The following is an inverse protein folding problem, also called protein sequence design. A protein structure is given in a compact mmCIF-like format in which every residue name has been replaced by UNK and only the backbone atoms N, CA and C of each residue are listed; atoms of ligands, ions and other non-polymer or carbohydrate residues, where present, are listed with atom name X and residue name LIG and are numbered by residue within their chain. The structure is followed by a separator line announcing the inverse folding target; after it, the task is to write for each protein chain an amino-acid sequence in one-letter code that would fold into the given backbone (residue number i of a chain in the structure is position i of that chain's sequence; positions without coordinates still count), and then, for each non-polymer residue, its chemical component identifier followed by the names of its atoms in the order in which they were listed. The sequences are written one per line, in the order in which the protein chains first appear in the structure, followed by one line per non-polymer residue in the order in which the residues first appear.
data_IF_044213598286
#
_entry.id   IF_044213598286
#
_cell.length_a   1.000
_cell.length_b   1.000
_cell.length_c   1.000
_cell.angle_alpha   90.00
_cell.angle_beta   90.00
_cell.angle_gamma   90.00
#
_symmetry.space_group_name_H-M   'P 1'
#
loop_
_entity.id
_entity.type
_entity.pdbx_description
1 polymer ?
#
# COMPACT_ATOMS: atom_id res chain seq x y z
N UNK A 1 4.98 3.26 17.24
CA UNK A 1 4.11 1.62 16.98
C UNK A 1 2.74 1.44 17.84
N UNK A 2 1.81 1.05 16.89
CA UNK A 2 0.43 1.00 17.50
C UNK A 2 0.14 -0.64 17.28
N UNK A 3 1.64 -1.19 17.21
CA UNK A 3 1.36 -2.83 17.48
C UNK A 3 0.74 -3.59 16.20
N UNK A 4 -0.01 -3.05 15.38
CA UNK A 4 -1.34 -3.52 14.23
C UNK A 4 0.01 -4.36 13.50
N UNK A 5 1.30 -4.02 12.63
CA UNK A 5 1.91 -4.61 12.07
C UNK A 5 3.05 -5.64 12.92
N UNK A 6 2.71 -7.04 12.36
CA UNK A 6 3.65 -7.87 13.40
C UNK A 6 4.98 -7.97 12.86
N UNK A 7 6.46 -7.58 13.05
CA UNK A 7 7.80 -7.70 12.84
C UNK A 7 7.84 -9.22 12.60
N UNK A 8 7.28 -10.39 12.65
CA UNK A 8 7.53 -11.74 12.05
C UNK A 8 7.29 -11.77 10.29
N UNK A 9 6.80 -10.42 9.50
CA UNK A 9 6.97 -10.35 8.75
C UNK A 9 8.02 -9.90 7.99
N UNK A 10 9.02 -9.56 8.65
CA UNK A 10 9.80 -8.82 7.74
C UNK A 10 10.71 -9.66 7.21
N UNK A 11 10.99 -10.83 8.18
CA UNK A 11 11.77 -11.86 7.23
C UNK A 11 10.85 -12.90 6.14
N UNK A 12 9.80 -12.73 6.21
CA UNK A 12 9.30 -13.71 5.09
C UNK A 12 9.11 -12.23 3.86
N UNK A 13 8.95 -10.99 4.02
CA UNK A 13 9.34 -10.18 3.31
C UNK A 13 10.75 -10.30 2.59
N UNK A 14 12.05 -10.48 3.32
CA UNK A 14 13.04 -10.33 2.97
C UNK A 14 13.60 -11.65 2.15
N UNK A 15 12.30 -12.79 2.63
CA UNK A 15 13.10 -13.76 1.66
C UNK A 15 11.98 -14.09 0.61
N UNK A 16 10.86 -13.53 0.38
CA UNK A 16 10.41 -13.24 -0.75
C UNK A 16 10.71 -12.09 -1.57
N UNK A 17 11.33 -11.36 -1.20
CA UNK A 17 11.97 -10.31 -1.92
C UNK A 17 13.34 -10.94 -2.57
N UNK A 18 14.08 -11.72 -2.26
CA UNK A 18 14.99 -12.55 -2.94
C UNK A 18 14.92 -13.56 -3.48
N UNK A 19 13.61 -14.53 -3.44
CA UNK A 19 13.38 -15.33 -3.87
C UNK A 19 12.65 -15.37 -5.25
N UNK A 20 12.11 -14.13 -5.19
CA UNK A 20 11.23 -14.04 -6.46
C UNK A 20 12.31 -12.84 -7.35
N UNK A 21 13.48 -12.26 -6.96
CA UNK A 21 13.94 -11.41 -7.10
C UNK A 21 13.68 -10.04 -7.63
N UNK A 22 12.20 -9.66 -6.85
CA UNK A 22 12.02 -8.49 -6.96
C UNK A 22 12.44 -7.27 -6.24
N UNK A 23 12.43 -5.98 -6.57
CA UNK A 23 12.41 -4.51 -6.06
C UNK A 23 11.34 -4.20 -5.00
N UNK A 24 10.40 -4.67 -4.63
CA UNK A 24 9.29 -4.59 -3.55
C UNK A 24 8.70 -5.77 -3.48
N UNK A 25 8.24 -5.39 -2.08
CA UNK A 25 7.23 -6.83 -1.61
C UNK A 25 6.07 -6.08 -0.92
N UNK A 26 5.08 -6.03 -1.18
CA UNK A 26 3.83 -5.67 -0.74
C UNK A 26 3.20 -6.34 0.27
N UNK A 27 2.82 -5.78 1.82
CA UNK A 27 1.34 -6.86 2.05
C UNK A 27 0.19 -6.48 1.59
N UNK A 28 -0.42 -7.22 1.93
CA UNK A 28 -1.73 -7.48 1.23
C UNK A 28 -2.87 -7.59 2.30
N UNK A 29 -3.85 -7.33 2.78
CA UNK A 29 -4.86 -7.78 3.80
C UNK A 29 -6.27 -8.36 3.47
N UNK A 30 -6.11 -8.27 1.75
CA UNK A 30 -7.14 -8.67 1.22
C UNK A 30 -6.91 -10.13 0.43
N UNK A 31 -7.50 -11.07 0.43
CA UNK A 31 -7.07 -12.33 -0.35
C UNK A 31 -7.51 -13.58 0.46
N UNK A 32 -7.03 -14.95 0.23
CA UNK A 32 -6.96 -16.28 0.84
C UNK A 32 -5.68 -15.90 1.73
N UNK A 33 -5.93 -16.37 2.71
CA UNK A 33 -4.71 -15.89 4.21
C UNK A 33 -4.30 -14.58 4.51
N UNK A 34 -4.89 -13.49 4.26
CA UNK A 34 -4.97 -11.95 4.42
C UNK A 34 -6.16 -12.02 5.68
N UNK A 35 -6.14 -10.82 5.93
CA UNK A 35 -6.54 -10.31 6.98
C UNK A 35 -6.12 -8.91 7.44
N UNK A 36 -7.88 -8.28 8.46
CA UNK A 36 -7.35 -7.52 9.13
C UNK A 36 -8.32 -7.15 10.45
N UNK A 37 -8.14 -6.70 11.70
CA UNK A 37 -8.72 -6.87 12.90
C UNK A 37 -8.93 -5.30 12.99
N UNK A 38 -8.19 -4.81 12.24
CA UNK A 38 -8.45 -3.51 12.87
C UNK A 38 -8.89 -2.55 12.16
N UNK A 39 -9.52 -2.95 10.63
CA UNK A 39 -9.96 -2.21 9.36
C UNK A 39 -11.38 -1.97 9.81
N UNK A 40 -12.94 -0.91 9.23
CA UNK A 40 -13.79 -1.03 9.43
C UNK A 40 -14.12 -1.42 8.15
N UNK A 41 -15.78 -0.94 7.71
CA UNK A 41 -16.52 -1.24 6.64
C UNK A 41 -16.28 -0.32 6.06
N UNK A 42 -16.19 0.77 6.59
CA UNK A 42 -16.19 2.29 5.65
C UNK A 42 -14.74 1.96 4.84
N UNK A 43 -13.31 1.95 6.45
CA UNK A 43 -12.31 1.89 5.45
C UNK A 43 -12.10 0.70 4.35
N UNK A 44 -12.75 -0.85 4.71
CA UNK A 44 -12.36 -1.52 3.49
C UNK A 44 -13.19 -1.12 2.13
N UNK A 45 -14.55 -0.91 2.20
CA UNK A 45 -15.25 -0.68 0.74
C UNK A 45 -14.44 0.46 0.75
N UNK A 46 -13.72 1.74 1.04
CA UNK A 46 -13.21 2.78 0.65
C UNK A 46 -11.61 1.77 -0.34
N UNK A 47 -11.17 1.09 0.29
CA UNK A 47 -9.80 0.42 0.11
C UNK A 47 -10.06 -0.25 -1.23
N UNK A 48 -10.74 -0.96 -1.58
CA UNK A 48 -11.53 -1.70 -2.45
C UNK A 48 -11.79 -0.91 -3.60
N UNK A 49 -12.60 0.63 -3.33
CA UNK A 49 -12.35 1.29 -4.47
C UNK A 49 -11.45 1.80 -5.07
N UNK A 50 -10.42 2.49 -4.26
CA UNK A 50 -9.17 2.54 -4.56
C UNK A 50 -8.18 1.81 -5.33
N UNK A 51 -8.13 0.70 -4.76
CA UNK A 51 -7.68 -0.35 -5.38
C UNK A 51 -8.68 -0.91 -6.79
N UNK A 52 -9.54 -0.66 -6.86
CA UNK A 52 -10.14 -0.98 -8.79
C UNK A 52 -9.62 0.18 -9.07
N UNK A 53 -9.66 1.81 -8.54
CA UNK A 53 -9.15 2.65 -9.59
C UNK A 53 -7.75 2.40 -9.74
N UNK A 54 -6.95 1.87 -8.55
CA UNK A 54 -5.34 1.79 -9.32
C UNK A 54 -5.15 0.41 -9.85
N UNK A 55 -5.91 -0.26 -10.47
CA UNK A 55 -6.00 -1.30 -11.44
C UNK A 55 -6.39 -1.17 -12.64
N UNK A 56 -7.13 -0.44 -12.59
CA UNK A 56 -7.88 -0.01 -14.02
C UNK A 56 -7.37 1.11 -14.58
N UNK A 57 -6.68 2.29 -14.21
CA UNK A 57 -6.25 3.32 -14.35
C UNK A 57 -4.86 3.48 -14.41
N UNK A 58 -4.18 2.53 -13.61
CA UNK A 58 -2.79 2.57 -13.45
C UNK A 58 -2.21 1.33 -14.17
N UNK A 59 -2.61 0.46 -14.12
CA UNK A 59 -2.51 -1.34 -14.25
C UNK A 59 -1.23 -2.39 -13.26
N UNK A 60 -2.18 -1.69 -11.85
CA UNK A 60 -1.71 -1.98 -10.61
C UNK A 60 -2.06 -3.32 -10.39
N UNK A 61 -1.36 -4.16 -9.98
CA UNK A 61 -1.43 -6.26 -9.69
C UNK A 61 -1.89 -5.80 -8.20
N UNK A 62 -1.82 -5.28 -7.04
CA UNK A 62 -1.93 -5.15 -6.02
C UNK A 62 -3.27 -5.18 -5.38
N UNK A 63 -3.75 -6.02 -4.53
CA UNK A 63 -5.39 -5.78 -4.10
C UNK A 63 -5.23 -4.93 -2.91
N UNK A 64 -4.44 -4.74 -2.25
CA UNK A 64 -4.64 -3.64 -1.36
C UNK A 64 -3.76 -2.11 -1.57
N UNK A 65 -3.94 -1.16 -1.78
CA UNK A 65 -3.24 -0.18 -2.57
C UNK A 65 -2.73 1.06 -1.53
N UNK A 66 -4.06 0.92 -0.41
CA UNK A 66 -3.97 1.81 0.86
C UNK A 66 -3.25 1.17 1.90
N UNK A 67 -2.89 0.05 1.55
CA UNK A 67 -1.87 -0.40 3.03
C UNK A 67 -0.18 -0.43 2.99
N UNK A 68 0.01 0.72 3.57
CA UNK A 68 1.24 1.77 3.46
C UNK A 68 2.48 0.57 4.20
N UNK A 69 2.03 -1.08 4.44
CA UNK A 69 2.90 -2.22 4.79
C UNK A 69 4.20 -2.75 3.89
N UNK A 70 5.27 -2.22 3.64
CA UNK A 70 5.88 -2.87 2.48
C UNK A 70 7.73 -3.31 2.60
N UNK A 71 8.43 -3.64 1.96
CA UNK A 71 9.77 -3.66 1.66
C UNK A 71 10.01 -3.42 0.91
N UNK A 72 11.19 -2.43 0.56
CA UNK A 72 11.56 -1.92 -0.67
C UNK A 72 13.57 -1.58 -0.68
N UNK A 73 13.88 -1.68 -1.66
CA UNK A 73 15.56 -1.68 -1.75
C UNK A 73 15.50 0.15 -1.44
N UNK A 74 16.55 0.59 -0.49
CA UNK A 74 16.75 1.79 -0.23
C UNK A 74 17.10 2.57 -1.77
N UNK A 75 17.71 1.67 -2.34
CA UNK A 75 17.94 2.62 -3.82
C UNK A 75 17.04 3.03 -4.47
N UNK A 76 16.23 2.32 -4.57
CA UNK A 76 15.09 1.95 -5.47
C UNK A 76 13.73 3.13 -5.32
N UNK A 77 13.67 3.39 -3.28
CA UNK A 77 12.76 3.60 -2.95
C UNK A 77 13.38 5.30 -3.01
N UNK A 78 14.90 5.75 -3.18
CA UNK A 78 15.23 6.88 -3.78
C UNK A 78 14.99 7.15 -5.00
N UNK A 79 14.78 6.36 -5.74
CA UNK A 79 14.66 6.90 -7.36
C UNK A 79 13.80 7.54 -7.59
N UNK A 80 12.56 7.33 -6.55
CA UNK A 80 11.07 7.88 -6.70
C UNK A 80 10.91 9.37 -6.30
N UNK A 81 10.54 10.09 -7.25
CA UNK A 81 10.33 11.48 -6.91
C UNK A 81 8.89 11.75 -6.08
N UNK A 82 8.84 11.78 -4.77
CA UNK A 82 7.64 11.83 -4.14
C UNK A 82 7.02 13.29 -4.37
N UNK A 83 6.15 13.48 -4.48
CA UNK A 83 5.17 15.01 -4.43
C UNK A 83 3.88 14.80 -2.95
N UNK A 84 3.70 14.01 -2.53
CA UNK A 84 2.76 14.27 -1.57
C UNK A 84 3.27 13.58 -0.36
N UNK A 85 2.73 14.62 0.25
CA UNK A 85 3.43 14.63 1.86
C UNK A 85 2.38 14.33 2.84
N UNK A 86 0.94 13.47 2.32
CA UNK A 86 -0.05 13.22 3.29
C UNK A 86 0.02 11.86 3.13
N UNK A 87 -1.52 11.54 3.56
CA UNK A 87 -1.56 10.33 2.96
C UNK A 87 -2.03 9.68 1.74
N UNK A 88 -1.89 10.21 0.51
CA UNK A 88 -2.09 10.45 -0.70
C UNK A 88 -0.52 9.85 -1.12
N UNK A 89 0.57 9.62 -0.14
CA UNK A 89 1.55 8.15 -0.25
C UNK A 89 0.91 7.20 -0.59
N UNK A 90 -0.01 6.52 -0.22
CA UNK A 90 -0.32 5.20 -0.18
C UNK A 90 -0.44 5.00 -1.65
N UNK A 91 -1.11 5.72 -2.10
CA UNK A 91 -1.38 5.49 -3.51
C UNK A 91 -0.03 6.26 -4.85
N UNK A 92 0.31 6.94 -4.52
CA UNK A 92 1.53 7.94 -4.81
C UNK A 92 2.62 6.81 -5.22
N UNK A 93 2.99 5.76 -4.12
CA UNK A 93 4.30 5.00 -4.01
C UNK A 93 3.98 3.96 -4.89
N UNK A 94 3.02 2.76 -4.85
CA UNK A 94 2.76 1.97 -6.03
C UNK A 94 2.67 2.18 -7.88
N UNK A 95 1.97 3.53 -7.58
CA UNK A 95 1.61 3.71 -9.15
C UNK A 95 3.16 4.46 -9.53
N UNK A 96 4.05 5.00 -9.14
CA UNK A 96 5.33 5.84 -9.29
C UNK A 96 6.58 4.23 -9.25
N UNK A 97 6.19 3.45 -8.47
CA UNK A 97 6.78 2.52 -8.72
C UNK A 97 6.47 1.59 -10.03
N UNK A 98 5.39 1.32 -10.45
CA UNK A 98 4.89 0.78 -11.51
C UNK A 98 5.52 1.50 -12.91
N UNK A 99 5.22 3.22 -12.64
CA UNK A 99 6.04 4.03 -13.76
C UNK A 99 7.67 4.00 -13.73
N UNK A 100 8.40 3.18 -12.84
CA UNK A 100 9.62 3.30 -12.82
C UNK A 100 10.31 2.19 -13.25
N UNK A 101 9.21 0.74 -13.59
CA UNK A 101 9.53 -0.70 -14.02
C UNK A 101 9.65 -1.10 -12.82
N UNK A 102 9.34 -0.51 -11.61
CA UNK A 102 10.11 -1.77 -10.36
C UNK A 102 9.38 -3.14 -10.53
N UNK A 103 10.04 -4.01 -10.07
CA UNK A 103 9.54 -5.42 -9.77
C UNK A 103 8.66 -5.70 -8.67
N UNK A 104 7.81 -6.23 -8.53
CA UNK A 104 6.99 -5.98 -7.30
C UNK A 104 6.80 -7.86 -6.99
N UNK A 105 6.43 -8.49 -5.96
CA UNK A 105 5.72 -9.60 -5.36
C UNK A 105 4.97 -9.36 -4.29
N UNK A 106 3.95 -9.98 -3.70
CA UNK A 106 2.93 -9.82 -2.49
C UNK A 106 3.19 -10.89 -1.74
N UNK A 107 2.86 -10.77 -0.69
CA UNK A 107 2.52 -11.61 0.84
C UNK A 107 0.92 -11.32 1.28
N UNK A 108 0.41 -11.88 1.32
CA UNK A 108 -0.50 -12.17 2.61
C UNK A 108 -0.86 -11.75 4.18
N UNK A 109 -0.81 -10.74 4.59
CA UNK A 109 -0.65 -10.64 5.80
C UNK A 109 -1.93 -10.71 6.75
N UNK A 110 -1.74 -10.60 8.19
CA UNK A 110 -2.82 -10.48 9.03
C UNK A 110 -2.14 -9.23 9.74
N UNK A 111 -3.53 -8.30 9.72
CA UNK A 111 -3.15 -6.74 10.69
C UNK A 111 -4.06 -6.83 11.62
N UNK A 112 -3.40 -6.41 12.76
CA UNK A 112 -3.35 -7.12 14.37
C UNK A 112 -4.30 -6.02 14.78
N UNK A 113 -5.63 -5.66 15.72
CA UNK A 113 -6.48 -4.91 16.24
C UNK A 113 -4.78 -3.90 17.12
N UNK A 114 -4.69 -2.42 16.70
CA UNK A 114 -4.19 -1.83 17.46
C UNK A 114 -4.12 -1.77 19.36
N UNK A 115 -3.05 -1.86 19.91
CA UNK A 115 -2.98 -1.57 21.18
C UNK A 115 -3.20 -0.21 21.69
N UNK A 116 -2.89 0.37 20.98
CA UNK A 116 -3.83 2.19 21.71
C UNK A 116 -3.65 2.92 20.44
N UNK A 117 -3.95 4.09 20.89
CA UNK A 117 -4.30 5.12 20.10
C UNK A 117 -5.62 5.30 18.74
N UNK A 118 -6.09 5.92 18.13
CA UNK A 118 -6.93 6.22 17.17
C UNK A 118 -6.77 6.24 15.79
N UNK A 119 -7.47 6.26 14.78
CA UNK A 119 -6.92 6.21 13.77
C UNK A 119 -6.88 7.58 13.17
N UNK A 120 -5.39 7.92 12.58
CA UNK A 120 -5.28 9.06 12.27
C UNK A 120 -5.43 9.51 11.33
N UNK A 121 -6.29 8.55 10.28
CA UNK A 121 -7.05 8.42 9.05
C UNK A 121 -8.55 8.91 8.94
N UNK A 122 -9.07 10.29 8.87
CA UNK A 122 -10.38 11.46 8.53
C UNK A 122 -11.00 10.52 7.53
N UNK A 123 -11.69 9.31 7.16
CA UNK A 123 -11.72 8.39 6.28
C UNK A 123 -12.45 9.23 4.89
N UNK A 124 -13.13 9.87 4.87
CA UNK A 124 -13.71 10.77 4.16
C UNK A 124 -13.10 12.14 3.56
N UNK A 125 -12.34 12.79 4.57
CA UNK A 125 -11.32 13.61 4.00
C UNK A 125 -9.82 13.59 3.70
N UNK A 126 -9.41 12.30 3.73
CA UNK A 126 -8.48 11.72 3.27
C UNK A 126 -8.48 10.55 2.45
N UNK A 127 -9.94 10.53 2.17
CA UNK A 127 -10.19 9.87 0.92
C UNK A 127 -10.63 10.78 -0.38
N UNK A 128 -11.00 11.50 0.09
CA UNK A 128 -10.98 12.81 -1.03
C UNK A 128 -9.79 13.52 -1.39
N UNK A 129 -8.32 13.39 -0.56
CA UNK A 129 -7.03 13.50 -1.00
C UNK A 129 -6.61 12.74 -1.99
N UNK A 130 -6.70 11.34 -1.43
CA UNK A 130 -6.47 10.21 -2.29
C UNK A 130 -7.04 10.26 -3.90
N UNK A 131 -8.25 10.65 -3.77
CA UNK A 131 -8.66 10.62 -4.99
C UNK A 131 -8.39 11.91 -5.68
N UNK A 132 -8.12 12.87 -5.36
CA UNK A 132 -7.22 13.81 -6.40
C UNK A 132 -5.41 13.47 -6.49
N UNK A 133 -5.58 13.21 -5.51
CA UNK A 133 -3.92 12.86 -5.97
C UNK A 133 -3.65 11.43 -6.81
N UNK A 134 -4.64 10.78 -7.23
CA UNK A 134 -5.18 9.92 -8.68
C UNK A 134 -5.24 10.43 -9.28
N UNK A 135 -5.93 11.41 -9.32
CA UNK A 135 -6.21 11.95 -10.52
C UNK A 135 -5.18 13.14 -11.30
N UNK A 136 -3.89 13.26 -9.79
CA UNK A 136 -2.83 14.34 -10.46
C UNK A 136 -1.97 13.43 -11.24
N UNK A 137 -1.94 12.27 -10.61
CA UNK A 137 -0.90 11.39 -10.91
C UNK A 137 -1.37 10.83 -12.60
N UNK A 138 -2.80 10.57 -12.51
CA UNK A 138 -3.11 10.37 -14.29
C UNK A 138 -2.68 11.13 -15.34
N UNK A 139 -3.16 12.32 -15.12
CA UNK A 139 -2.63 13.65 -15.77
C UNK A 139 -1.05 13.49 -15.91
N UNK A 140 -0.31 13.74 -15.05
CA UNK A 140 1.13 13.98 -14.88
C UNK A 140 1.64 12.72 -15.00
N UNK A 141 1.88 12.54 -16.39
CA UNK A 141 3.12 11.14 -16.95
C UNK A 141 4.46 11.34 -16.71
#
# INVERSE_FOLDING_TARGET
ADGSKDPIYLDRFNKKLKKDKTEIVYAERYGVGAGSLDDTLVTHIGNRIFTIIGKIFFDLKLNDILHTFFLCEVKKFKQINFEFKDFSFCVEFPIKAKRNNLSCSYIPTIEKKRYDGVPKVRSFVDGVKILTGMIILFFKR
#
